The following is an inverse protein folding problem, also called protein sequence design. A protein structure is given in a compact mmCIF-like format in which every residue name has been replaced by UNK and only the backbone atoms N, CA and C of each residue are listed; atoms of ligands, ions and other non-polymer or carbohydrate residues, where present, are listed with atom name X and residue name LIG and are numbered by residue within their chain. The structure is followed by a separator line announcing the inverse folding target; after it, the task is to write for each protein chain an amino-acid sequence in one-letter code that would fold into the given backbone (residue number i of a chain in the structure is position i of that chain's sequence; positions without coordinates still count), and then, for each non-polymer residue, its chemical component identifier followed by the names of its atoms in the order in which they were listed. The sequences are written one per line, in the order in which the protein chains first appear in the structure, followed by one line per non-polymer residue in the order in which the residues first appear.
data_IF_653656635729
#
_entry.id   IF_653656635729
#
_cell.length_a   1.000
_cell.length_b   1.000
_cell.length_c   1.000
_cell.angle_alpha   90.00
_cell.angle_beta   90.00
_cell.angle_gamma   90.00
#
_symmetry.space_group_name_H-M   'P 1'
#
loop_
_entity.id
_entity.type
_entity.pdbx_description
1 polymer ?
#
# COMPACT_ATOMS: atom_id res chain seq x y z
N UNK A 1 -23.03 7.06 2.54
CA UNK A 1 -21.83 6.39 2.00
C UNK A 1 -20.50 6.02 2.50
N UNK A 2 -19.67 5.34 2.75
CA UNK A 2 -18.69 4.83 3.03
C UNK A 2 -17.24 4.83 1.82
N UNK A 3 -16.35 5.69 2.41
CA UNK A 3 -15.19 5.51 1.56
C UNK A 3 -14.07 5.23 2.49
N UNK A 4 -13.02 4.94 1.71
CA UNK A 4 -12.12 4.03 2.36
C UNK A 4 -11.01 4.55 2.03
N UNK A 5 -9.78 5.09 2.68
CA UNK A 5 -8.53 5.42 1.91
C UNK A 5 -7.21 4.62 2.52
N UNK A 6 -6.38 4.20 1.59
CA UNK A 6 -5.29 3.17 2.32
C UNK A 6 -4.03 4.83 2.62
N UNK A 7 -3.95 4.21 3.72
CA UNK A 7 -2.34 5.64 4.48
C UNK A 7 -1.36 5.25 3.61
N UNK A 8 -0.76 3.96 2.96
CA UNK A 8 0.31 4.01 2.13
C UNK A 8 -0.40 4.97 0.77
N UNK A 9 -1.08 4.85 0.32
CA UNK A 9 -1.43 5.20 -1.15
C UNK A 9 -0.50 7.00 -1.17
N UNK A 10 0.38 7.56 -1.36
CA UNK A 10 1.50 8.66 -1.59
C UNK A 10 0.31 9.47 -2.90
N UNK A 11 -0.34 9.08 -3.81
CA UNK A 11 -0.94 9.66 -4.56
C UNK A 11 -2.76 9.99 -4.59
N UNK A 12 -3.11 9.93 -3.26
CA UNK A 12 -4.26 10.32 -2.83
C UNK A 12 -4.36 11.38 -2.10
N UNK A 13 -5.21 11.81 -2.00
CA UNK A 13 -5.68 13.26 -0.96
C UNK A 13 -6.15 12.39 0.45
N UNK A 14 -5.34 12.27 1.55
CA UNK A 14 -6.23 11.73 2.84
C UNK A 14 -7.35 12.49 3.30
N UNK A 15 -7.29 13.75 2.67
CA UNK A 15 -8.94 14.21 2.75
C UNK A 15 -10.43 13.66 2.32
N UNK A 16 -11.09 13.41 2.85
CA UNK A 16 -12.34 13.21 2.46
C UNK A 16 -12.76 14.71 1.23
N UNK A 17 -13.27 14.52 -0.04
CA UNK A 17 -13.50 15.80 -0.29
C UNK A 17 -15.09 15.98 -0.30
N UNK A 18 -15.81 15.44 0.84
CA UNK A 18 -17.33 15.63 1.13
C UNK A 18 -17.08 15.39 2.55
N UNK A 19 -18.11 15.91 3.28
CA UNK A 19 -18.24 16.04 4.91
C UNK A 19 -18.63 14.74 5.27
N UNK A 20 -17.43 14.66 6.33
CA UNK A 20 -17.59 13.07 6.94
C UNK A 20 -19.32 13.45 8.55
N UNK A 21 -19.04 12.20 8.23
CA UNK A 21 -20.56 12.31 9.51
C UNK A 21 -19.96 11.83 10.88
N UNK A 22 -18.77 11.67 10.85
CA UNK A 22 -17.71 11.59 12.45
C UNK A 22 -15.97 11.26 12.09
N UNK A 23 -15.34 10.93 12.84
CA UNK A 23 -13.83 10.90 12.89
C UNK A 23 -14.06 9.57 11.92
N UNK A 24 -13.01 9.12 11.28
CA UNK A 24 -12.63 8.06 10.71
C UNK A 24 -12.34 6.71 11.55
N UNK A 25 -12.82 5.56 11.34
CA UNK A 25 -11.72 4.39 11.67
C UNK A 25 -10.76 3.80 11.29
N UNK A 26 -9.82 3.60 11.99
CA UNK A 26 -8.75 3.13 11.72
C UNK A 26 -8.39 1.77 11.45
N UNK A 27 -8.23 1.10 10.63
CA UNK A 27 -7.78 -0.66 10.71
C UNK A 27 -6.58 -1.08 9.82
N UNK A 28 -6.30 -1.95 10.57
CA UNK A 28 -5.02 -2.63 10.20
C UNK A 28 -5.19 -3.74 9.61
N UNK A 29 -5.02 -3.56 8.73
CA UNK A 29 -4.72 -5.47 7.65
C UNK A 29 -3.71 -5.57 7.43
N UNK A 30 -3.39 -7.15 7.90
CA UNK A 30 -2.43 -7.86 7.88
C UNK A 30 -1.75 -8.26 6.88
N UNK A 31 -0.90 -7.88 6.20
CA UNK A 31 0.00 -8.40 4.59
C UNK A 31 0.65 -9.12 4.88
N UNK A 32 1.32 -10.16 4.15
CA UNK A 32 2.47 -11.08 4.50
C UNK A 32 3.86 -10.94 3.70
N UNK A 33 3.56 -10.52 2.17
CA UNK A 33 4.41 -10.70 1.35
C UNK A 33 3.95 -9.91 0.41
N UNK A 34 5.67 -8.79 -0.16
CA UNK A 34 5.17 -8.04 -1.32
C UNK A 34 6.54 -8.55 -2.42
N UNK A 35 5.95 -8.42 -3.32
CA UNK A 35 7.20 -8.27 -4.63
C UNK A 35 7.57 -6.85 -4.81
N UNK A 36 8.88 -6.64 -4.40
CA UNK A 36 9.35 -5.92 -4.63
C UNK A 36 10.71 -6.04 -5.73
N UNK A 37 11.41 -4.41 -5.99
CA UNK A 37 12.50 -4.34 -6.72
C UNK A 37 13.49 -3.99 -5.20
N UNK A 38 14.89 -4.95 -5.09
CA UNK A 38 15.32 -4.09 -4.11
C UNK A 38 16.88 -4.46 -4.89
N UNK A 39 17.89 -3.21 -5.31
CA UNK A 39 18.89 -3.77 -5.06
C UNK A 39 20.09 -4.34 -4.64
N UNK A 40 19.77 -4.07 -3.08
CA UNK A 40 20.51 -4.78 -2.30
C UNK A 40 20.17 -6.22 -2.62
N UNK A 41 19.01 -6.68 -2.46
CA UNK A 41 18.77 -8.20 -2.93
C UNK A 41 19.41 -8.99 -4.23
N UNK A 42 19.73 -7.95 -4.93
CA UNK A 42 20.00 -7.96 -6.80
C UNK A 42 18.30 -7.96 -7.18
N UNK A 43 17.40 -7.55 -6.46
CA UNK A 43 15.92 -7.81 -7.12
C UNK A 43 15.66 -6.72 -7.99
N UNK A 44 15.63 -6.60 -8.96
CA UNK A 44 15.63 -5.52 -10.27
C UNK A 44 16.13 -6.02 -11.35
N UNK A 45 15.62 -5.28 -12.83
CA UNK A 45 16.18 -6.07 -13.82
C UNK A 45 17.39 -5.73 -14.19
N UNK A 46 17.97 -6.55 -14.52
CA UNK A 46 18.96 -7.02 -15.85
C UNK A 46 19.68 -8.07 -16.39
N UNK A 47 18.77 -8.60 -17.41
CA UNK A 47 19.25 -9.65 -18.33
C UNK A 47 20.55 -10.24 -18.77
N UNK A 48 21.47 -11.80 -18.24
CA UNK A 48 22.40 -12.21 -18.71
C UNK A 48 22.33 -13.45 -19.77
N UNK A 49 20.63 -14.13 -19.50
CA UNK A 49 19.99 -14.67 -20.86
C UNK A 49 18.67 -14.37 -20.54
N UNK A 50 18.21 -13.68 -19.09
CA UNK A 50 16.81 -13.14 -19.11
C UNK A 50 17.12 -12.19 -17.20
N UNK A 51 17.78 -12.60 -16.64
CA UNK A 51 18.17 -11.31 -15.89
C UNK A 51 18.26 -11.53 -14.26
N UNK A 52 18.90 -11.11 -12.93
CA UNK A 52 18.67 -10.86 -11.93
C UNK A 52 16.85 -10.87 -11.67
N UNK A 53 16.52 -11.73 -10.58
CA UNK A 53 15.25 -11.85 -10.36
C UNK A 53 14.27 -10.42 -10.27
N UNK A 54 13.94 -10.03 -11.62
CA UNK A 54 12.82 -8.86 -11.27
C UNK A 54 12.22 -8.47 -9.85
N UNK A 55 11.63 -9.30 -9.21
CA UNK A 55 11.01 -9.13 -7.45
C UNK A 55 11.81 -9.88 -6.74
N UNK A 56 12.27 -9.37 -5.48
CA UNK A 56 11.92 -10.42 -4.10
C UNK A 56 10.79 -10.22 -3.39
N UNK A 57 10.42 -11.05 -2.73
CA UNK A 57 9.45 -11.26 -1.79
C UNK A 57 10.08 -11.18 -0.25
N UNK A 58 9.10 -9.71 0.38
CA UNK A 58 9.72 -9.83 1.83
C UNK A 58 8.41 -9.47 2.31
N UNK A 59 8.93 -9.51 3.99
CA UNK A 59 7.89 -9.09 4.95
C UNK A 59 7.30 -7.62 4.73
N UNK A 60 6.53 -7.29 4.73
CA UNK A 60 5.75 -5.87 5.02
C UNK A 60 5.58 -5.61 6.58
N UNK A 61 5.23 -3.90 6.94
CA UNK A 61 3.93 -4.15 7.37
C UNK A 61 2.91 -3.49 7.22
N UNK A 62 1.36 -4.35 8.52
CA UNK A 62 0.30 -4.30 7.60
C UNK A 62 -0.16 -2.72 7.51
N UNK A 63 -1.09 -3.21 6.51
CA UNK A 63 -1.77 -2.06 5.01
C UNK A 63 -2.75 -1.21 6.52
N UNK A 64 -2.75 0.49 6.34
CA UNK A 64 -3.21 1.26 7.06
C UNK A 64 -4.66 1.23 6.42
N UNK A 65 -5.80 1.44 6.78
CA UNK A 65 -6.67 2.14 6.52
C UNK A 65 -7.63 2.98 6.84
N UNK A 66 -8.30 3.96 6.85
CA UNK A 66 -9.06 5.15 7.31
C UNK A 66 -10.36 4.33 6.44
N UNK A 67 -11.50 4.53 7.15
CA UNK A 67 -12.47 4.72 6.75
C UNK A 67 -13.63 5.54 7.36
N UNK A 68 -14.28 6.11 6.36
CA UNK A 68 -14.81 7.53 6.67
C UNK A 68 -16.68 6.67 6.02
N UNK A 69 -17.33 7.42 7.26
CA UNK A 69 -19.02 7.37 7.12
C UNK A 69 -18.95 9.12 6.35
N UNK A 70 -20.18 8.71 5.00
CA UNK A 70 -19.91 10.45 4.51
C UNK A 70 -21.44 10.23 4.13
N UNK A 71 -22.07 11.09 4.21
CA UNK A 71 -23.62 11.99 4.13
C UNK A 71 -23.41 12.00 2.56
#
# INVERSE_FOLDING_TARGET
DLLILALGNTNVSLTPPVPTTGPPEQVNYPQFLLATMSPEMRAGFYSSIWGPLPWAFARIPPERYLIFRVK
#
